data_IF_480495896605
#
_entry.id   IF_480495896605
#
_cell.length_a   1.000
_cell.length_b   1.000
_cell.length_c   1.000
_cell.angle_alpha   90.00
_cell.angle_beta   90.00
_cell.angle_gamma   90.00
#
_symmetry.space_group_name_H-M   'P 1'
#
loop_
_entity.id
_entity.type
_entity.pdbx_description
1 polymer ?
#
# COMPACT_ATOMS: atom_id res chain seq x y z
N UNK A 1 -21.66 46.78 -19.33
CA UNK A 1 -21.83 46.47 -17.85
C UNK A 1 -20.62 45.71 -17.45
N UNK A 2 -19.56 46.73 -16.45
CA UNK A 2 -18.85 46.31 -16.11
C UNK A 2 -17.94 47.34 -15.55
N UNK A 3 -18.55 47.64 -14.17
CA UNK A 3 -18.32 48.61 -12.85
C UNK A 3 -19.19 48.36 -11.29
N UNK A 4 -19.50 46.79 -11.10
CA UNK A 4 -20.07 47.25 -10.14
C UNK A 4 -19.36 46.14 -8.64
N UNK A 5 -18.29 45.43 -9.31
CA UNK A 5 -17.39 44.37 -8.38
C UNK A 5 -16.57 45.06 -7.96
N UNK A 6 -16.06 46.43 -7.60
CA UNK A 6 -14.86 46.67 -6.74
C UNK A 6 -15.59 47.48 -5.75
N UNK A 7 -16.33 47.63 -5.15
CA UNK A 7 -16.54 48.40 -4.13
C UNK A 7 -17.41 47.30 -2.97
N UNK A 8 -17.56 46.37 -2.93
CA UNK A 8 -18.14 45.05 -2.02
C UNK A 8 -16.79 44.22 -1.19
N UNK A 9 -15.59 44.09 -2.04
CA UNK A 9 -14.35 43.60 -1.58
C UNK A 9 -13.79 44.61 -0.41
N UNK A 10 -13.50 45.87 -0.75
CA UNK A 10 -13.29 46.61 0.22
C UNK A 10 -13.81 47.14 1.71
N UNK A 11 -15.22 46.67 1.77
CA UNK A 11 -15.80 46.73 3.05
C UNK A 11 -15.51 45.25 4.24
N UNK A 12 -15.46 44.38 3.52
CA UNK A 12 -15.36 42.79 3.94
C UNK A 12 -13.82 43.03 4.84
N UNK A 13 -12.49 43.23 4.09
CA UNK A 13 -10.97 43.14 4.45
C UNK A 13 -10.86 44.16 5.47
N UNK A 14 -11.67 45.26 5.25
CA UNK A 14 -11.53 46.51 6.79
C UNK A 14 -12.26 46.12 7.41
N UNK A 15 -13.10 45.96 7.22
CA UNK A 15 -14.26 45.11 8.99
C UNK A 15 -13.53 44.25 9.36
N UNK A 16 -12.88 42.99 8.67
CA UNK A 16 -12.38 41.69 9.11
C UNK A 16 -11.02 42.36 9.82
N UNK A 17 -10.23 43.23 9.48
CA UNK A 17 -8.97 43.74 10.02
C UNK A 17 -10.00 44.93 11.50
N UNK A 18 -10.36 45.54 11.25
CA UNK A 18 -11.41 45.93 12.53
C UNK A 18 -11.75 44.73 13.58
N UNK A 19 -12.20 43.73 13.14
CA UNK A 19 -12.58 42.54 14.17
C UNK A 19 -11.50 42.23 14.67
N UNK A 20 -10.04 42.24 14.22
CA UNK A 20 -9.12 41.36 14.42
C UNK A 20 -8.47 41.81 15.93
N UNK A 21 -8.19 43.47 14.83
CA UNK A 21 -7.88 44.88 15.97
C UNK A 21 -8.93 44.74 17.54
N UNK A 22 -9.79 44.44 17.53
CA UNK A 22 -10.90 44.30 18.30
C UNK A 22 -10.86 42.96 19.58
N UNK A 23 -10.48 41.96 18.97
CA UNK A 23 -10.00 40.57 19.71
C UNK A 23 -8.66 40.88 20.58
N UNK A 24 -7.52 41.73 19.89
CA UNK A 24 -6.07 41.86 20.39
C UNK A 24 -6.29 42.51 21.51
N UNK A 25 -7.37 43.77 21.33
CA UNK A 25 -7.57 45.05 22.67
C UNK A 25 -8.00 43.82 23.23
N UNK A 26 -9.58 43.00 23.55
CA UNK A 26 -10.32 42.17 24.63
C UNK A 26 -9.09 41.39 24.76
N UNK A 27 -7.77 40.63 24.37
CA UNK A 27 -7.03 39.39 25.01
C UNK A 27 -5.80 40.59 25.13
N UNK A 28 -6.07 42.41 25.61
CA UNK A 28 -5.16 43.16 26.19
C UNK A 28 -4.10 43.34 25.77
N UNK A 29 -3.61 43.03 24.76
CA UNK A 29 -2.65 43.85 23.63
C UNK A 29 -2.98 45.16 22.89
N UNK A 30 -2.96 45.87 24.39
CA UNK A 30 -3.19 47.69 23.90
C UNK A 30 -2.56 48.26 22.91
N UNK A 31 -0.85 47.94 22.90
CA UNK A 31 -0.08 48.70 22.10
C UNK A 31 0.13 48.30 20.55
N UNK A 32 -0.03 46.81 20.83
CA UNK A 32 -0.23 45.93 19.26
C UNK A 32 -1.55 46.75 18.40
N UNK A 33 -2.38 46.90 19.59
CA UNK A 33 -3.87 47.29 18.59
C UNK A 33 -3.36 48.87 18.24
N UNK A 34 -3.16 49.58 18.95
CA UNK A 34 -3.34 50.95 18.96
C UNK A 34 -1.92 51.11 17.18
N UNK A 35 -1.01 50.64 17.31
CA UNK A 35 -0.16 50.53 16.39
C UNK A 35 -0.67 50.82 14.86
N UNK A 36 -1.33 49.49 15.08
CA UNK A 36 -2.29 48.87 13.72
C UNK A 36 -3.02 49.70 13.43
N UNK A 37 -4.06 50.06 14.50
CA UNK A 37 -5.17 51.31 13.98
C UNK A 37 -4.67 53.11 13.53
N UNK A 38 -3.47 53.08 13.74
CA UNK A 38 -2.81 54.31 13.23
C UNK A 38 -1.78 54.02 11.82
N UNK A 39 -1.73 53.07 11.60
CA UNK A 39 -1.59 52.65 10.05
C UNK A 39 -2.57 52.33 9.01
N UNK A 40 -3.53 52.15 9.84
CA UNK A 40 -5.21 51.78 9.02
C UNK A 40 -5.98 53.07 8.92
N UNK A 41 -5.19 53.79 9.89
CA UNK A 41 -6.62 55.05 9.63
C UNK A 41 -7.75 55.10 10.08
N UNK A 42 -7.57 54.15 10.98
CA UNK A 42 -9.18 53.45 10.91
C UNK A 42 -10.06 53.77 12.79
N UNK A 43 -11.16 54.55 12.98
CA UNK A 43 -11.68 54.81 14.42
C UNK A 43 -12.14 53.21 14.73
N UNK A 44 -11.33 53.37 16.27
CA UNK A 44 -11.99 52.36 17.30
C UNK A 44 -13.42 52.32 17.73
N UNK A 45 -14.15 52.40 16.83
CA UNK A 45 -15.87 52.54 16.97
C UNK A 45 -16.52 51.22 17.85
N UNK A 46 -17.18 51.51 18.72
CA UNK A 46 -17.81 50.33 19.76
C UNK A 46 -18.93 49.28 18.92
N UNK A 47 -18.04 48.12 18.69
CA UNK A 47 -18.80 46.90 18.52
C UNK A 47 -18.67 45.71 18.77
N UNK A 48 -19.56 44.91 19.68
CA UNK A 48 -18.99 43.77 20.50
C UNK A 48 -18.26 42.78 19.90
N UNK A 49 -16.80 42.75 20.18
CA UNK A 49 -15.75 41.70 19.44
C UNK A 49 -16.42 39.90 19.26
N UNK A 50 -17.57 39.77 19.58
CA UNK A 50 -17.69 38.43 19.38
C UNK A 50 -18.64 38.07 17.82
N UNK A 51 -19.69 38.62 18.22
CA UNK A 51 -21.09 38.38 17.22
C UNK A 51 -20.79 38.53 15.87
N UNK A 52 -19.62 39.50 15.27
CA UNK A 52 -19.41 39.32 13.53
C UNK A 52 -18.65 38.24 13.19
N UNK A 53 -17.31 38.02 13.95
CA UNK A 53 -16.71 37.13 12.88
C UNK A 53 -17.42 35.64 13.40
N UNK A 54 -18.20 35.36 14.30
CA UNK A 54 -19.15 33.74 14.55
C UNK A 54 -20.02 33.76 12.96
N UNK A 55 -20.47 34.99 12.58
CA UNK A 55 -21.47 34.95 11.97
C UNK A 55 -20.86 34.63 10.44
N UNK A 56 -19.35 35.55 9.87
CA UNK A 56 -18.72 35.18 8.79
C UNK A 56 -17.94 34.23 8.89
N UNK A 57 -17.90 33.69 9.85
CA UNK A 57 -17.34 32.18 9.94
C UNK A 57 -18.05 30.72 9.41
N UNK A 58 -19.89 31.25 10.01
CA UNK A 58 -21.21 30.30 9.91
C UNK A 58 -21.30 30.54 8.07
N UNK A 59 -21.26 32.11 7.37
CA UNK A 59 -21.35 32.18 6.09
C UNK A 59 -20.49 31.57 5.38
N UNK A 60 -19.04 31.65 5.83
CA UNK A 60 -17.86 30.63 5.21
C UNK A 60 -18.46 29.23 4.91
N UNK A 61 -18.71 28.58 6.51
CA UNK A 61 -19.44 27.11 5.92
C UNK A 61 -20.17 26.84 5.19
N UNK A 62 -21.44 27.77 5.03
CA UNK A 62 -22.21 27.62 4.17
C UNK A 62 -21.96 27.63 2.61
N UNK A 63 -20.84 28.49 2.31
CA UNK A 63 -20.69 28.51 0.57
C UNK A 63 -19.13 27.26 0.53
N UNK A 64 -19.28 26.48 1.63
CA UNK A 64 -18.37 25.25 1.25
C UNK A 64 -19.18 23.87 1.21
N UNK A 65 -20.40 24.20 1.51
CA UNK A 65 -21.68 22.97 1.21
C UNK A 65 -22.12 23.20 -0.15
N UNK A 66 -22.19 24.05 -0.85
CA UNK A 66 -22.97 24.17 -2.21
C UNK A 66 -21.76 23.40 -3.23
N UNK A 67 -20.69 22.72 -2.93
CA UNK A 67 -19.67 22.29 -3.61
C UNK A 67 -19.82 20.79 -3.13
N UNK A 68 -20.87 20.03 -2.27
CA UNK A 68 -21.15 18.71 -2.17
C UNK A 68 -22.16 18.13 -2.53
N UNK A 69 -22.81 18.27 -4.02
CA UNK A 69 -23.51 17.35 -4.59
C UNK A 69 -22.63 17.39 -5.72
N UNK A 70 -21.93 16.89 -6.23
CA UNK A 70 -21.37 16.25 -6.84
C UNK A 70 -19.88 15.33 -6.64
N UNK A 71 -20.05 14.43 -5.61
CA UNK A 71 -19.76 13.29 -5.28
C UNK A 71 -19.72 12.27 -6.17
N UNK A 72 -19.15 12.09 -6.97
CA UNK A 72 -18.67 10.97 -7.98
C UNK A 72 -17.78 10.53 -6.59
N UNK A 73 -18.06 8.77 -6.69
CA UNK A 73 -17.70 8.05 -5.37
C UNK A 73 -15.98 8.59 -5.41
N UNK A 74 -16.03 9.36 -3.85
CA UNK A 74 -14.66 8.80 -3.20
C UNK A 74 -14.36 7.65 -2.35
N UNK A 75 -14.48 6.37 -3.21
CA UNK A 75 -13.77 5.88 -2.50
C UNK A 75 -12.86 5.81 -1.28
N UNK A 76 -13.38 5.88 -0.30
CA UNK A 76 -12.32 5.96 0.70
C UNK A 76 -11.04 4.84 0.24
N UNK A 77 -9.95 4.87 0.03
CA UNK A 77 -9.22 3.62 -0.25
C UNK A 77 -8.34 3.23 1.55
N UNK A 78 -9.13 1.93 1.78
CA UNK A 78 -8.45 1.39 2.91
C UNK A 78 -9.92 0.74 3.68
N UNK A 79 -9.08 0.30 4.59
CA UNK A 79 -10.38 -0.59 5.49
C UNK A 79 -10.57 0.36 6.26
N UNK A 80 -12.06 1.00 6.17
CA UNK A 80 -12.71 1.73 7.25
C UNK A 80 -13.74 0.83 7.82
N UNK A 81 -14.12 1.10 9.15
CA UNK A 81 -15.67 0.32 9.85
C UNK A 81 -16.34 1.25 10.10
N UNK A 82 -15.79 2.36 9.90
CA UNK A 82 -17.22 3.39 10.18
C UNK A 82 -18.62 3.78 8.92
N UNK A 83 -18.13 3.55 8.02
CA UNK A 83 -19.15 2.97 6.03
C UNK A 83 -19.28 1.91 6.05
N UNK A 84 -20.54 1.44 6.23
CA UNK A 84 -21.13 0.44 5.62
C UNK A 84 -21.09 0.78 4.11
N UNK A 85 -19.98 0.07 3.47
CA UNK A 85 -20.28 -0.73 1.89
C UNK A 85 -21.19 -1.47 2.28
N UNK A 86 -22.47 -0.90 1.57
CA UNK A 86 -23.44 -2.38 1.13
C UNK A 86 -22.63 -3.36 0.60
N UNK A 87 -22.93 -5.02 1.13
CA UNK A 87 -22.30 -6.35 0.30
C UNK A 87 -22.57 -6.09 -0.85
N UNK A 88 -21.68 -5.20 -1.44
CA UNK A 88 -21.68 -5.16 -3.18
C UNK A 88 -21.05 -6.70 -2.95
N UNK A 89 -21.54 -7.55 -4.00
CA UNK A 89 -21.49 -9.37 -4.01
C UNK A 89 -19.55 -9.00 -4.13
N UNK A 90 -19.02 -9.60 -3.20
CA UNK A 90 -17.27 -9.79 -3.58
C UNK A 90 -17.11 -11.04 -4.24
N UNK A 91 -16.72 -10.65 -5.14
CA UNK A 91 -16.28 -12.39 -5.92
C UNK A 91 -15.00 -12.75 -6.00
N UNK A 92 -14.45 -13.65 -4.50
CA UNK A 92 -13.35 -14.54 -4.87
C UNK A 92 -12.67 -15.24 -5.52
N UNK A 93 -13.48 -15.14 -7.02
CA UNK A 93 -12.89 -16.03 -7.84
C UNK A 93 -11.95 -15.70 -8.85
N UNK A 94 -11.02 -15.96 -8.52
CA UNK A 94 -9.34 -15.27 -9.17
C UNK A 94 -9.66 -16.27 -10.36
N UNK A 95 -9.41 -15.76 -11.74
CA UNK A 95 -9.03 -16.59 -12.88
C UNK A 95 -7.52 -16.67 -13.69
N UNK A 96 -7.25 -17.57 -13.33
CA UNK A 96 -5.66 -17.94 -13.91
C UNK A 96 -5.40 -17.01 -15.25
N UNK A 97 -4.59 -16.57 -15.49
CA UNK A 97 -3.87 -15.31 -16.92
C UNK A 97 -3.11 -15.91 -17.37
N UNK A 98 -2.08 -16.23 -16.25
CA UNK A 98 -0.72 -16.90 -16.75
C UNK A 98 -0.24 -18.00 -15.77
N UNK A 99 0.89 -18.70 -16.26
CA UNK A 99 1.49 -19.65 -15.37
C UNK A 99 3.12 -19.28 -16.28
N UNK A 100 4.37 -19.32 -15.57
CA UNK A 100 5.52 -19.30 -15.61
C UNK A 100 5.53 -20.19 -14.74
N UNK A 101 7.14 -21.60 -15.54
CA UNK A 101 7.89 -22.73 -14.91
C UNK A 101 9.29 -21.80 -14.49
N UNK A 102 9.52 -21.66 -13.61
CA UNK A 102 10.78 -21.63 -13.27
C UNK A 102 11.88 -22.91 -12.91
N UNK A 103 13.33 -22.51 -12.89
CA UNK A 103 13.74 -23.80 -13.11
C UNK A 103 13.97 -24.21 -11.65
N UNK A 104 14.13 -23.43 -10.66
CA UNK A 104 14.05 -23.54 -9.39
C UNK A 104 12.45 -23.13 -8.77
N UNK A 105 12.29 -23.84 -7.52
CA UNK A 105 11.47 -23.19 -6.21
C UNK A 105 11.34 -21.65 -6.16
N UNK A 106 10.05 -20.46 -6.25
CA UNK A 106 10.37 -19.09 -5.78
C UNK A 106 10.19 -19.42 -4.58
N UNK A 107 11.34 -18.61 -3.40
CA UNK A 107 10.64 -18.65 -2.08
C UNK A 107 10.43 -17.09 -1.59
N UNK A 108 10.72 -16.30 -2.18
CA UNK A 108 9.75 -14.61 -1.87
C UNK A 108 9.24 -13.58 -3.91
N UNK A 109 8.21 -13.27 -3.57
CA UNK A 109 7.92 -12.28 -4.84
C UNK A 109 7.96 -11.51 -4.34
N UNK A 110 8.40 -10.10 -4.96
CA UNK A 110 8.15 -9.06 -4.60
C UNK A 110 7.29 -8.10 -6.14
N UNK A 111 6.38 -7.30 -5.99
CA UNK A 111 6.36 -6.23 -7.46
C UNK A 111 6.19 -4.89 -7.11
N UNK A 112 6.82 -4.49 -8.14
CA UNK A 112 7.18 -2.80 -8.04
C UNK A 112 5.24 -2.25 -7.90
N UNK A 113 5.18 -1.07 -7.26
CA UNK A 113 4.29 -0.28 -7.33
C UNK A 113 3.37 0.18 -8.08
N UNK A 114 3.48 0.00 -9.42
CA UNK A 114 3.00 0.49 -10.59
C UNK A 114 1.96 -1.12 -11.50
N UNK A 115 2.71 -2.25 -10.39
CA UNK A 115 2.33 -3.22 -10.81
C UNK A 115 3.08 -3.78 -12.41
N UNK A 116 3.85 -2.84 -13.52
CA UNK A 116 4.25 -3.55 -14.27
C UNK A 116 5.25 -4.23 -14.37
N UNK A 117 6.15 -4.21 -12.97
CA UNK A 117 7.12 -5.21 -12.49
C UNK A 117 7.25 -5.83 -11.53
N UNK A 118 7.76 -7.37 -11.92
CA UNK A 118 7.86 -8.32 -10.23
C UNK A 118 8.95 -8.49 -10.86
N UNK A 119 9.77 -9.09 -9.21
CA UNK A 119 10.88 -9.78 -8.89
C UNK A 119 10.52 -11.06 -8.49
N UNK A 120 11.28 -12.18 -8.82
CA UNK A 120 11.19 -13.45 -7.87
C UNK A 120 12.73 -13.90 -7.49
N UNK A 121 12.59 -13.94 -5.87
CA UNK A 121 13.96 -14.59 -5.67
C UNK A 121 13.43 -16.14 -5.50
N UNK A 122 15.15 -17.19 -5.77
CA UNK A 122 14.78 -18.38 -5.75
C UNK A 122 15.32 -19.04 -5.02
N UNK A 123 15.26 -20.23 -4.62
CA UNK A 123 16.00 -21.38 -3.96
C UNK A 123 17.48 -21.48 -4.38
N UNK A 124 17.70 -21.09 -6.12
CA UNK A 124 18.95 -21.29 -6.31
C UNK A 124 19.75 -20.03 -5.88
N UNK A 125 19.28 -18.79 -4.81
CA UNK A 125 20.04 -17.76 -5.11
C UNK A 125 19.97 -16.67 -6.28
N UNK A 126 19.39 -17.11 -7.16
CA UNK A 126 18.78 -16.42 -8.34
C UNK A 126 17.89 -15.15 -8.26
N UNK A 127 18.14 -13.94 -8.76
CA UNK A 127 16.81 -12.98 -8.71
C UNK A 127 16.46 -12.53 -9.87
N UNK A 128 15.16 -12.68 -10.66
CA UNK A 128 14.71 -12.78 -11.67
C UNK A 128 13.48 -11.60 -12.00
N UNK A 129 13.72 -10.83 -12.98
CA UNK A 129 12.79 -9.47 -12.62
C UNK A 129 11.92 -10.09 -13.94
N UNK A 130 10.53 -9.90 -13.94
CA UNK A 130 9.60 -9.93 -14.97
C UNK A 130 8.71 -8.84 -15.39
N UNK A 131 7.92 -8.34 -16.96
CA UNK A 131 7.59 -7.68 -16.86
C UNK A 131 5.81 -8.15 -17.00
N UNK A 132 5.10 -7.56 -16.14
CA UNK A 132 3.53 -8.15 -16.16
C UNK A 132 2.61 -8.47 -17.45
N UNK A 133 3.28 -7.33 -18.29
CA UNK A 133 2.41 -6.95 -19.68
C UNK A 133 2.57 -8.01 -20.29
N UNK A 134 4.03 -8.72 -20.35
CA UNK A 134 4.42 -9.81 -21.21
C UNK A 134 4.21 -11.10 -21.19
N UNK A 135 3.75 -11.59 -19.86
CA UNK A 135 3.00 -12.89 -19.39
C UNK A 135 1.49 -12.71 -20.04
N UNK A 136 0.54 -11.74 -20.30
CA UNK A 136 -0.47 -11.84 -20.56
C UNK A 136 -1.03 -11.61 -21.78
N UNK A 137 0.12 -11.12 -22.98
CA UNK A 137 -0.05 -11.04 -24.09
C UNK A 137 0.04 -12.43 -24.87
N UNK A 138 1.02 -13.56 -24.16
CA UNK A 138 0.75 -14.84 -24.35
C UNK A 138 0.00 -15.84 -24.25
N UNK A 139 -1.41 -15.38 -25.14
CA UNK A 139 -2.53 -15.89 -25.08
C UNK A 139 -2.17 -18.11 -25.07
N UNK A 140 -1.27 -17.90 -25.71
CA UNK A 140 -0.60 -19.58 -25.76
C UNK A 140 0.23 -20.19 -24.75
N UNK A 141 -0.12 -20.98 -24.26
CA UNK A 141 0.28 -22.17 -22.54
C UNK A 141 2.01 -21.83 -23.31
N UNK A 142 2.88 -21.80 -23.78
CA UNK A 142 3.99 -21.62 -24.63
C UNK A 142 5.11 -21.14 -23.05
N UNK A 143 6.16 -22.00 -22.72
CA UNK A 143 7.21 -22.09 -21.87
C UNK A 143 8.24 -20.82 -22.28
N UNK A 144 7.84 -19.90 -23.09
CA UNK A 144 8.29 -19.28 -23.47
C UNK A 144 9.06 -18.02 -21.42
N UNK A 145 9.56 -18.79 -20.50
CA UNK A 145 10.07 -17.66 -19.53
C UNK A 145 11.05 -17.02 -19.85
N UNK A 146 11.55 -17.07 -21.27
CA UNK A 146 12.38 -16.14 -21.59
C UNK A 146 12.22 -14.31 -22.45
N UNK A 147 11.25 -14.52 -22.60
CA UNK A 147 10.57 -12.97 -23.68
C UNK A 147 10.47 -12.20 -22.97
N UNK A 148 10.22 -12.80 -21.96
CA UNK A 148 9.45 -11.69 -20.17
C UNK A 148 10.42 -11.48 -19.66
N UNK A 149 11.26 -11.84 -19.25
CA UNK A 149 12.50 -12.03 -18.11
C UNK A 149 13.42 -10.81 -18.37
N UNK A 150 13.04 -9.54 -17.97
CA UNK A 150 14.42 -8.23 -17.96
C UNK A 150 15.62 -8.65 -17.29
N UNK A 151 16.05 -9.16 -16.12
CA UNK A 151 17.04 -9.19 -15.99
C UNK A 151 17.13 -10.76 -14.71
N UNK A 152 18.29 -11.36 -14.64
CA UNK A 152 18.61 -12.42 -14.18
C UNK A 152 19.88 -12.32 -13.13
N UNK A 153 19.79 -11.76 -12.30
CA UNK A 153 21.02 -11.84 -11.16
C UNK A 153 21.57 -13.07 -10.32
N UNK A 154 22.44 -13.43 -10.21
CA UNK A 154 23.19 -14.80 -9.99
C UNK A 154 23.57 -14.03 -8.58
N UNK A 155 22.67 -14.89 -7.29
CA UNK A 155 23.29 -14.58 -6.15
C UNK A 155 24.03 -16.07 -5.46
N UNK A 156 24.60 -16.26 -4.33
CA UNK A 156 25.48 -17.46 -4.03
C UNK A 156 24.35 -18.19 -3.07
N UNK A 157 23.29 -18.17 -2.58
CA UNK A 157 22.66 -18.06 -1.26
C UNK A 157 21.25 -18.12 -1.59
N UNK A 158 20.65 -18.78 -0.87
CA UNK A 158 18.95 -18.46 -1.56
C UNK A 158 18.35 -17.90 -0.62
N UNK A 159 17.37 -16.52 -1.18
CA UNK A 159 16.98 -15.33 -1.63
C UNK A 159 15.81 -15.42 -0.36
N UNK A 160 15.71 -14.47 0.61
CA UNK A 160 14.86 -15.00 1.92
C UNK A 160 13.99 -13.87 1.70
N UNK A 161 14.44 -12.26 1.21
CA UNK A 161 13.68 -11.14 1.46
C UNK A 161 13.76 -10.61 0.08
N UNK A 162 13.21 -9.80 -0.62
CA UNK A 162 13.00 -8.86 -1.64
C UNK A 162 12.29 -7.67 -1.84
N UNK A 163 12.78 -6.61 -2.18
CA UNK A 163 12.35 -5.27 -2.26
C UNK A 163 12.53 -4.36 -3.00
N UNK A 164 11.88 -3.77 -4.24
CA UNK A 164 11.72 -2.95 -5.07
C UNK A 164 11.87 -1.38 -4.66
N UNK A 165 12.57 -0.62 -4.65
CA UNK A 165 12.75 0.91 -4.75
C UNK A 165 12.11 1.45 -5.33
N UNK A 166 11.01 2.58 -4.67
CA UNK A 166 10.08 3.15 -5.41
C UNK A 166 9.81 3.79 -6.22
N UNK A 167 11.49 4.49 -6.62
CA UNK A 167 11.68 5.67 -7.51
C UNK A 167 12.68 5.20 -8.92
N UNK A 168 13.75 4.87 -7.84
CA UNK A 168 14.56 4.29 -8.88
C UNK A 168 14.68 2.91 -9.19
N UNK A 169 15.35 2.29 -10.32
CA UNK A 169 15.14 0.73 -11.07
C UNK A 169 16.01 0.30 -10.66
N UNK A 170 16.18 0.34 -9.19
CA UNK A 170 16.66 -0.90 -8.57
C UNK A 170 16.15 -1.71 -7.31
N UNK A 171 16.77 -3.14 -7.02
CA UNK A 171 15.73 -4.46 -6.16
C UNK A 171 16.82 -4.68 -5.07
N UNK A 172 16.63 -4.49 -3.77
CA UNK A 172 17.35 -5.71 -2.87
C UNK A 172 16.61 -6.54 -2.76
N UNK A 173 17.97 -7.38 -2.41
CA UNK A 173 17.71 -8.97 -2.30
C UNK A 173 18.39 -9.51 -0.81
N UNK A 174 17.59 -9.63 0.06
CA UNK A 174 18.25 -10.20 1.39
C UNK A 174 18.29 -11.92 1.01
N UNK A 175 19.39 -12.70 1.60
CA UNK A 175 19.96 -13.58 1.39
C UNK A 175 19.98 -14.43 2.86
N UNK A 176 19.77 -16.00 2.66
CA UNK A 176 20.08 -16.58 4.25
C UNK A 176 21.48 -16.16 4.71
N UNK A 177 22.10 -16.16 4.19
CA UNK A 177 23.33 -15.67 4.68
C UNK A 177 23.67 -14.41 5.07
N UNK A 178 22.75 -13.52 5.12
CA UNK A 178 22.94 -12.33 5.76
C UNK A 178 23.33 -11.22 4.74
N UNK A 179 23.95 -11.67 3.38
CA UNK A 179 23.95 -10.83 1.91
C UNK A 179 22.95 -10.34 1.66
N UNK A 180 23.02 -8.45 1.47
CA UNK A 180 21.87 -8.07 0.96
C UNK A 180 22.33 -7.44 -0.73
N UNK A 181 22.37 -7.65 -1.54
CA UNK A 181 22.78 -6.81 -2.53
C UNK A 181 21.61 -6.40 -3.46
N UNK A 182 22.10 -5.09 -3.74
CA UNK A 182 21.73 -4.38 -4.26
C UNK A 182 21.89 -4.49 -5.86
N UNK A 183 20.66 -4.61 -6.64
CA UNK A 183 20.67 -4.99 -7.70
C UNK A 183 20.20 -3.58 -9.15
N UNK A 184 20.71 -3.07 -9.42
CA UNK A 184 20.11 -1.83 -10.75
C UNK A 184 19.95 -2.56 -11.86
N UNK A 185 18.57 -2.37 -12.68
CA UNK A 185 18.14 -3.33 -13.56
C UNK A 185 17.85 -1.88 -14.69
N UNK A 186 18.38 -0.85 -14.57
CA UNK A 186 18.49 0.05 -15.75
C UNK A 186 18.38 -0.57 -17.25
N UNK A 187 18.21 -0.18 -18.04
CA UNK A 187 17.87 -1.02 -18.87
C UNK A 187 19.72 -0.80 -19.85
N UNK A 188 20.44 -0.03 -19.18
CA UNK A 188 21.87 0.22 -19.81
C UNK A 188 23.32 -0.79 -18.69
N UNK A 189 22.38 -1.04 -17.56
CA UNK A 189 23.43 -1.17 -16.23
C UNK A 189 22.62 -2.43 -15.86
N UNK A 190 23.30 -3.63 -15.78
CA UNK A 190 22.37 -5.04 -15.21
C UNK A 190 23.53 -5.33 -14.36
N UNK A 191 23.93 -5.06 -13.33
CA UNK A 191 25.05 -5.01 -12.09
C UNK A 191 24.47 -5.25 -10.84
N UNK A 192 25.39 -5.73 -10.22
CA UNK A 192 25.49 -5.31 -8.56
C UNK A 192 25.72 -4.00 -8.64
N UNK A 193 25.09 -2.84 -8.06
CA UNK A 193 25.53 -1.43 -7.67
C UNK A 193 25.83 -1.37 -6.26
N UNK A 194 25.63 -2.33 -5.21
CA UNK A 194 26.61 -2.22 -4.16
C UNK A 194 25.96 -3.81 -2.93
N UNK A 195 26.87 -4.07 -1.77
CA UNK A 195 26.69 -5.38 -1.24
C UNK A 195 26.88 -4.82 0.11
N UNK A 196 25.92 -5.04 0.83
CA UNK A 196 25.88 -5.22 2.23
C UNK A 196 25.74 -6.59 3.21
N UNK A 197 26.66 -6.87 3.74
CA UNK A 197 26.60 -7.92 5.02
C UNK A 197 26.33 -7.88 6.50
N UNK A 198 24.93 -8.67 6.40
CA UNK A 198 24.70 -8.76 8.26
C UNK A 198 25.02 -10.28 8.28
N UNK A 199 25.53 -10.07 10.08
CA UNK A 199 26.04 -11.64 10.35
C UNK A 199 25.13 -12.85 10.51
N UNK A 200 24.04 -12.45 10.70
CA UNK A 200 22.18 -12.84 10.30
C UNK A 200 21.67 -13.45 8.86
N UNK A 201 21.37 -14.04 8.99
CA UNK A 201 20.12 -14.70 7.64
C UNK A 201 19.18 -13.73 7.89
N UNK A 202 18.37 -13.12 6.43
CA UNK A 202 17.51 -11.80 6.22
C UNK A 202 16.30 -12.37 5.98
N UNK A 203 15.21 -11.62 6.61
CA UNK A 203 14.08 -12.17 7.09
C UNK A 203 12.90 -11.55 6.07
N UNK A 204 13.48 -9.96 6.24
CA UNK A 204 12.43 -8.71 5.79
C UNK A 204 13.46 -8.01 5.54
N UNK A 205 12.98 -7.38 4.01
CA UNK A 205 13.18 -6.29 3.40
C UNK A 205 12.29 -5.27 3.18
N UNK A 206 12.41 -4.09 3.51
CA UNK A 206 10.98 -3.16 3.01
C UNK A 206 12.02 -2.00 2.51
N UNK A 207 12.09 -0.70 1.19
CA UNK A 207 12.39 0.70 1.15
C UNK A 207 10.99 1.60 2.28
N UNK A 208 11.79 2.26 2.26
CA UNK A 208 10.98 3.51 2.98
C UNK A 208 9.94 4.06 1.69
N UNK A 209 8.60 4.93 1.62
CA UNK A 209 8.22 5.07 0.65
C UNK A 209 8.68 6.39 -0.29
N UNK A 210 9.72 7.06 0.23
CA UNK A 210 10.59 7.96 -0.45
C UNK A 210 11.87 7.05 -1.18
N UNK A 211 11.93 6.06 -0.77
CA UNK A 211 13.04 5.49 -1.03
C UNK A 211 14.35 5.67 -0.46
N UNK A 212 14.64 6.71 0.37
CA UNK A 212 15.97 7.13 1.23
C UNK A 212 16.59 6.07 2.18
N UNK A 213 15.53 5.49 2.42
CA UNK A 213 15.75 4.53 3.24
C UNK A 213 15.08 2.58 3.17
N UNK A 214 16.34 2.19 3.63
CA UNK A 214 15.88 0.54 3.53
C UNK A 214 16.02 -0.39 4.86
N UNK A 215 14.76 -0.70 5.17
CA UNK A 215 14.72 -1.41 6.95
C UNK A 215 14.80 -3.19 6.62
N UNK A 216 15.72 -3.10 7.83
CA UNK A 216 16.10 -4.35 7.15
C UNK A 216 16.03 -5.25 8.35
N UNK A 217 15.50 -6.11 8.38
CA UNK A 217 14.81 -7.68 9.52
C UNK A 217 15.55 -8.73 9.22
N UNK A 218 16.27 -9.15 10.26
CA UNK A 218 17.41 -10.58 10.20
C UNK A 218 16.88 -11.23 11.51
N UNK A 219 17.52 -12.46 11.32
CA UNK A 219 17.35 -13.61 12.64
C UNK A 219 17.50 -12.77 13.69
N UNK A 220 18.55 -11.66 13.75
CA UNK A 220 18.97 -10.94 14.97
C UNK A 220 17.61 -9.95 15.40
N UNK A 221 17.86 -10.13 16.55
CA UNK A 221 16.14 -8.94 17.40
C UNK A 221 16.32 -7.26 16.71
N UNK A 222 17.68 -7.37 16.44
CA UNK A 222 17.87 -5.45 16.38
C UNK A 222 17.40 -5.23 14.83
N UNK A 223 16.09 -4.16 14.79
CA UNK A 223 16.19 -3.41 13.61
C UNK A 223 17.04 -2.82 13.40
N UNK A 224 17.36 -2.89 11.64
CA UNK A 224 18.27 -2.12 11.07
C UNK A 224 17.54 -1.52 9.85
N UNK A 225 17.96 -0.06 10.11
CA UNK A 225 17.69 1.45 9.14
C UNK A 225 19.17 1.49 7.87
N UNK A 226 19.09 1.21 6.88
CA UNK A 226 20.18 1.53 6.20
C UNK A 226 19.90 2.93 5.53
N UNK A 227 20.60 4.21 5.35
CA UNK A 227 20.59 5.54 4.40
C UNK A 227 20.84 4.37 2.55
N UNK A 228 19.95 4.65 2.14
CA UNK A 228 20.25 4.42 0.20
C UNK A 228 21.41 4.57 -0.21
N UNK A 229 21.75 5.97 -0.14
CA UNK A 229 22.51 7.02 -1.01
C UNK A 229 23.94 6.53 -0.01
N UNK A 230 23.77 6.54 0.99
CA UNK A 230 25.38 6.02 2.53
C UNK A 230 25.60 4.76 2.57
N UNK A 231 24.82 3.79 2.78
CA UNK A 231 24.89 3.03 2.92
C UNK A 231 25.36 2.69 4.94
N UNK A 232 25.23 4.41 5.37
CA UNK A 232 24.73 4.06 6.30
C UNK A 232 24.10 2.91 7.38
N UNK A 233 24.17 2.46 8.56
CA UNK A 233 23.56 1.78 9.27
C UNK A 233 23.22 2.29 10.30
N UNK A 234 21.69 2.93 10.85
CA UNK A 234 21.22 3.50 11.85
C UNK A 234 20.36 2.23 12.67
N UNK A 235 20.49 2.19 14.35
CA UNK A 235 19.73 1.39 15.09
C UNK A 235 19.17 2.04 16.42
N UNK A 236 18.19 1.34 16.83
CA UNK A 236 17.60 1.99 18.24
C UNK A 236 18.34 1.90 19.11
N UNK A 237 18.67 3.58 19.12
CA UNK A 237 19.26 4.27 20.73
C UNK A 237 19.62 2.92 22.00
N UNK A 238 17.93 2.24 22.21
CA UNK A 238 17.48 1.86 23.70
C UNK A 238 18.16 -0.05 22.76
N UNK A 239 18.55 -0.89 23.42
CA UNK A 239 19.02 -1.81 23.38
C UNK A 239 17.83 -2.73 23.85
N UNK A 240 17.85 -2.09 25.40
CA UNK A 240 16.47 -2.65 26.19
C UNK A 240 15.10 -2.75 25.61
N UNK A 241 14.55 -1.61 24.48
CA UNK A 241 13.70 -1.69 23.84
C UNK A 241 13.00 -2.73 22.61
N UNK A 242 14.02 -3.60 21.80
CA UNK A 242 14.92 -4.50 21.39
C UNK A 242 13.30 -5.67 21.37
N UNK A 243 13.83 -6.41 20.68
CA UNK A 243 12.83 -7.85 20.36
C UNK A 243 13.89 -8.86 21.37
N UNK A 244 13.39 -9.87 21.77
CA UNK A 244 13.74 -10.45 22.79
C UNK A 244 14.44 -11.78 21.85
N UNK A 245 13.73 -11.64 20.36
CA UNK A 245 13.57 -12.76 19.42
C UNK A 245 13.70 -12.49 18.27
N UNK A 246 14.24 -13.39 17.52
CA UNK A 246 14.10 -13.22 16.06
C UNK A 246 12.83 -12.06 15.28
N UNK A 247 13.69 -11.70 14.17
CA UNK A 247 12.66 -10.40 13.59
C UNK A 247 12.00 -11.71 12.47
N UNK A 248 10.79 -11.56 12.02
CA UNK A 248 9.83 -12.44 10.89
C UNK A 248 9.62 -11.45 10.25
N UNK A 249 9.25 -10.30 10.53
CA UNK A 249 9.06 -9.08 9.28
C UNK A 249 8.94 -8.10 9.83
N UNK A 250 9.25 -6.69 9.12
CA UNK A 250 9.10 -5.42 9.39
C UNK A 250 8.87 -4.83 8.36
N UNK A 251 7.72 -3.51 8.36
CA UNK A 251 7.08 -3.09 7.61
C UNK A 251 6.90 -1.55 7.95
N UNK A 252 7.17 -0.79 6.91
CA UNK A 252 6.75 0.89 6.77
C UNK A 252 5.30 1.30 7.20
N UNK A 253 4.50 1.92 7.79
CA UNK A 253 3.48 2.61 7.57
C UNK A 253 3.26 3.10 5.89
N UNK A 254 2.42 3.63 5.72
CA UNK A 254 1.87 3.58 4.25
C UNK A 254 2.44 5.30 4.10
N UNK A 255 1.93 5.67 5.21
CA UNK A 255 2.37 7.68 6.14
C UNK A 255 4.10 7.14 6.57
N UNK A 256 4.74 6.67 6.10
CA UNK A 256 6.10 6.04 6.23
C UNK A 256 6.69 6.78 8.05
N UNK A 257 5.53 7.01 8.93
CA UNK A 257 6.10 7.70 10.46
C UNK A 257 6.35 6.29 11.09
N UNK A 258 5.83 5.59 10.96
CA UNK A 258 6.02 4.58 12.18
C UNK A 258 6.39 3.21 11.47
N UNK A 259 7.17 2.18 12.01
CA UNK A 259 7.15 1.10 11.56
C UNK A 259 6.84 -0.22 12.70
N UNK A 260 6.11 -0.91 11.75
CA UNK A 260 5.72 -2.44 12.45
C UNK A 260 6.60 -3.42 12.27
N UNK A 261 7.01 -4.29 13.38
CA UNK A 261 7.53 -5.34 13.62
C UNK A 261 7.33 -6.83 14.23
N UNK A 262 7.73 -7.41 13.65
CA UNK A 262 6.74 -8.57 14.73
C UNK A 262 7.87 -10.18 14.54
N UNK A 263 8.33 -10.81 15.47
CA UNK A 263 9.19 -11.54 16.67
C UNK A 263 8.45 -12.79 16.46
N UNK A 264 9.30 -13.62 16.61
CA UNK A 264 9.18 -15.27 16.68
C UNK A 264 8.53 -15.83 17.58
N UNK A 265 8.40 -14.95 18.77
CA UNK A 265 7.46 -15.15 19.89
C UNK A 265 5.92 -14.14 20.00
N UNK A 266 5.99 -13.82 19.05
CA UNK A 266 4.13 -13.16 18.88
C UNK A 266 4.17 -12.43 19.11
N UNK A 267 5.46 -11.55 19.39
CA UNK A 267 5.46 -10.14 19.91
C UNK A 267 5.49 -9.32 18.45
N UNK A 268 4.89 -7.89 18.70
CA UNK A 268 4.56 -6.99 17.35
C UNK A 268 5.14 -5.80 18.24
N UNK A 269 6.09 -5.04 17.58
CA UNK A 269 6.41 -3.70 17.89
C UNK A 269 6.21 -2.38 17.21
N UNK A 270 5.56 -1.25 17.58
CA UNK A 270 5.43 -0.23 16.60
C UNK A 270 6.43 0.62 17.58
N UNK A 271 7.19 1.41 16.34
CA UNK A 271 8.57 2.17 16.54
C UNK A 271 8.27 3.22 16.09
N UNK A 272 8.37 4.13 15.76
CA UNK A 272 8.64 6.19 15.48
C UNK A 272 9.63 5.50 14.47
N UNK A 273 9.65 6.06 13.07
CA UNK A 273 10.78 5.82 12.70
C UNK A 273 11.94 7.04 12.07
N UNK A 274 11.51 8.24 12.85
CA UNK A 274 12.57 9.23 12.66
C UNK A 274 13.17 9.13 13.85
N UNK A 275 12.88 8.59 15.34
CA UNK A 275 13.55 8.24 16.56
C UNK A 275 13.97 7.02 16.28
N UNK A 276 13.59 5.91 15.95
CA UNK A 276 13.79 4.30 15.82
C UNK A 276 13.49 3.95 17.56
N UNK A 277 12.68 4.88 17.87
CA UNK A 277 12.24 4.62 19.62
C UNK A 277 10.65 3.40 19.87
N UNK A 278 10.79 2.72 20.18
CA UNK A 278 9.72 2.16 20.65
C UNK A 278 8.52 3.07 21.14
N UNK A 279 7.49 2.76 20.28
CA UNK A 279 5.94 3.62 21.05
C UNK A 279 5.74 2.88 21.75
N UNK A 280 4.78 1.92 20.95
CA UNK A 280 3.94 0.62 21.76
C UNK A 280 4.56 -0.77 21.42
N UNK A 281 4.54 -1.78 22.97
CA UNK A 281 4.72 -3.38 22.31
C UNK A 281 3.41 -3.65 22.79
N UNK A 282 2.95 -4.44 21.37
CA UNK A 282 1.78 -5.60 22.10
C UNK A 282 2.09 -7.03 22.13
N UNK A 283 2.04 -7.22 23.24
CA UNK A 283 2.17 -8.66 23.85
C UNK A 283 2.29 -9.98 22.73
N UNK A 284 2.04 -11.31 23.45
CA UNK A 284 2.29 -12.35 22.33
C UNK A 284 0.99 -12.65 22.38
N UNK A 285 0.89 -12.05 20.75
CA UNK A 285 -0.59 -12.50 20.07
C UNK A 285 -1.43 -13.66 19.62
N UNK A 286 -0.55 -14.56 20.01
CA UNK A 286 -0.45 -16.15 19.68
C UNK A 286 0.19 -16.33 21.24
N UNK A 287 -0.24 -17.50 21.85
CA UNK A 287 0.14 -18.37 22.80
C UNK A 287 1.10 -19.64 22.02
N UNK A 288 2.53 -19.11 22.94
CA UNK A 288 3.61 -19.92 22.24
C UNK A 288 3.80 -19.95 20.16
N UNK A 289 2.91 -19.50 19.89
CA UNK A 289 3.88 -19.19 18.33
C UNK A 289 4.17 -18.41 17.71
N UNK A 290 4.87 -19.46 16.61
CA UNK A 290 5.71 -18.12 16.03
C UNK A 290 4.94 -17.47 14.94
N UNK A 291 5.11 -16.08 14.81
CA UNK A 291 4.77 -15.22 13.38
C UNK A 291 5.44 -15.86 12.15
N UNK A 292 4.60 -15.52 10.76
CA UNK A 292 5.55 -16.06 9.62
C UNK A 292 5.47 -15.15 9.18
N UNK A 293 3.88 -14.43 8.99
CA UNK A 293 4.05 -12.84 7.82
C UNK A 293 3.26 -12.01 8.45
N UNK A 294 3.29 -10.72 8.24
CA UNK A 294 3.14 -9.13 8.66
C UNK A 294 2.51 -8.73 7.52
N UNK A 295 1.30 -8.29 7.23
CA UNK A 295 0.97 -7.34 6.22
C UNK A 295 0.03 -6.00 6.54
N UNK A 296 0.70 -5.03 6.44
CA UNK A 296 -0.34 -3.66 6.67
C UNK A 296 -1.15 -3.32 5.64
N UNK A 297 -2.59 -2.63 6.37
CA UNK A 297 -3.36 -1.99 5.48
C UNK A 297 -2.49 -0.62 5.25
N UNK A 298 -3.31 -0.32 3.92
CA UNK A 298 -3.16 0.84 3.05
C UNK A 298 -3.25 2.27 3.97
N UNK A 299 -3.99 1.95 4.93
CA UNK A 299 -4.48 2.85 6.03
C UNK A 299 -3.72 3.46 6.80
N UNK A 300 -2.69 2.24 6.92
CA UNK A 300 -1.73 1.93 8.07
C UNK A 300 -2.05 2.03 9.37
N UNK A 301 -3.72 1.49 9.95
CA UNK A 301 -4.38 1.88 10.95
C UNK A 301 -4.37 -0.21 12.11
N UNK A 302 -4.42 -1.18 10.33
CA UNK A 302 -5.09 -2.45 10.61
C UNK A 302 -3.16 -3.39 10.38
N UNK A 303 -2.99 -4.61 10.73
CA UNK A 303 -2.43 -5.07 10.66
C UNK A 303 -2.85 -6.34 10.59
N UNK A 304 -2.28 -7.69 9.51
CA UNK A 304 -2.58 -9.08 9.34
C UNK A 304 -1.30 -9.90 9.90
N UNK A 305 -1.51 -11.03 10.70
CA UNK A 305 -0.52 -11.58 11.12
C UNK A 305 -1.13 -12.93 11.11
N UNK A 306 0.12 -13.41 10.25
CA UNK A 306 -0.13 -15.40 10.31
C UNK A 306 0.66 -15.84 11.10
N UNK A 307 -0.15 -16.75 11.58
CA UNK A 307 0.52 -17.81 12.76
C UNK A 307 1.03 -19.06 11.97
N UNK A 308 2.15 -19.94 12.45
CA UNK A 308 2.69 -21.14 11.77
C UNK A 308 1.05 -22.03 12.26
N UNK A 309 0.58 -21.81 13.96
CA UNK A 309 -0.42 -22.81 13.84
C UNK A 309 -1.77 -22.67 13.12
N UNK A 310 -1.50 -21.95 11.96
CA UNK A 310 -2.68 -20.97 11.39
C UNK A 310 -3.83 -20.78 12.03
N UNK A 311 -3.33 -19.50 12.96
CA UNK A 311 -4.41 -18.31 12.98
C UNK A 311 -3.99 -17.17 12.26
N UNK A 312 -4.91 -17.28 11.81
CA UNK A 312 -4.89 -15.79 10.88
C UNK A 312 -5.64 -14.24 11.61
N UNK A 313 -5.28 -13.50 11.98
CA UNK A 313 -5.55 -12.52 13.15
C UNK A 313 -5.60 -11.12 12.15
N UNK A 314 -6.54 -10.32 12.40
CA UNK A 314 -6.39 -8.84 11.95
C UNK A 314 -6.40 -7.92 13.32
N UNK A 315 -5.45 -7.46 13.21
CA UNK A 315 -4.98 -6.57 14.76
C UNK A 315 -5.35 -5.16 14.28
N UNK A 316 -5.61 -4.19 15.29
CA UNK A 316 -5.43 -2.59 15.07
C UNK A 316 -4.13 -2.22 16.14
N UNK A 317 -3.76 -1.13 15.35
CA UNK A 317 -2.33 -1.21 15.45
C UNK A 317 -2.05 -0.17 16.86
N UNK A 318 -3.52 0.70 16.64
CA UNK A 318 -3.55 1.90 17.88
C UNK A 318 -3.16 0.88 19.22
N UNK A 319 -4.27 0.04 19.54
CA UNK A 319 -4.56 -0.20 20.56
C UNK A 319 -3.82 -1.66 21.02
N UNK A 320 -3.79 -2.41 20.03
CA UNK A 320 -3.05 -3.90 20.07
C UNK A 320 -4.29 -4.73 19.91
N UNK A 321 -5.38 -4.10 19.31
CA UNK A 321 -6.93 -5.16 19.99
C UNK A 321 -6.84 -6.14 18.60
N UNK A 322 -6.85 -7.56 18.95
CA UNK A 322 -7.98 -8.26 17.97
C UNK A 322 -9.00 -8.27 17.70
N UNK A 323 -9.23 -8.02 16.23
CA UNK A 323 -10.58 -7.84 15.74
C UNK A 323 -11.73 -8.89 15.63
N UNK A 324 -10.56 -9.42 14.53
CA UNK A 324 -11.29 -10.63 13.84
C UNK A 324 -9.85 -11.65 13.55
N UNK A 325 -9.79 -13.25 13.91
CA UNK A 325 -9.63 -14.55 13.96
C UNK A 325 -10.50 -15.19 12.85
N UNK A 326 -9.62 -15.26 11.68
CA UNK A 326 -9.90 -16.16 10.87
C UNK A 326 -9.43 -17.68 10.67
N UNK A 327 -10.59 -18.18 10.28
CA UNK A 327 -10.50 -19.85 10.98
C UNK A 327 -11.37 -20.22 9.91
N UNK A 328 -10.14 -21.91 9.50
CA UNK A 328 -10.50 -22.71 8.65
C UNK A 328 -9.39 -23.56 7.49
N UNK A 329 -8.47 -22.75 7.07
CA UNK A 329 -7.12 -23.20 6.03
C UNK A 329 -7.13 -24.49 7.02
N UNK A 330 -6.59 -25.87 6.24
CA UNK A 330 -6.03 -26.99 6.81
C UNK A 330 -4.66 -27.22 7.25
N UNK A 331 -4.42 -27.62 8.87
CA UNK A 331 -3.18 -27.14 9.79
C UNK A 331 -1.87 -27.48 8.90
N UNK A 332 -0.96 -26.61 8.88
CA UNK A 332 0.24 -26.39 8.17
C UNK A 332 1.26 -26.33 9.02
N UNK A 333 2.86 -27.20 8.57
CA UNK A 333 3.58 -27.29 9.41
C UNK A 333 4.59 -25.69 9.14
N UNK A 334 4.23 -25.25 8.23
CA UNK A 334 5.01 -24.24 7.68
C UNK A 334 4.11 -23.25 7.33
N UNK A 335 5.23 -21.78 6.77
CA UNK A 335 4.88 -20.21 6.41
C UNK A 335 3.85 -20.25 5.68
N UNK A 336 2.42 -19.56 6.26
CA UNK A 336 1.72 -19.42 5.11
C UNK A 336 1.77 -17.78 4.37
N UNK A 337 1.72 -17.71 3.71
CA UNK A 337 1.17 -16.20 3.28
C UNK A 337 0.04 -15.74 3.33
N UNK A 338 -0.18 -14.62 3.71
CA UNK A 338 -1.32 -13.97 3.46
C UNK A 338 -1.39 -12.34 2.93
N UNK A 339 -2.00 -12.11 2.13
CA UNK A 339 -2.42 -10.70 1.38
C UNK A 339 -4.14 -10.13 1.43
N UNK A 340 -4.33 -8.98 1.44
CA UNK A 340 -4.93 -7.93 1.39
C UNK A 340 -5.31 -8.19 0.01
N UNK A 341 -6.53 -8.12 -0.22
CA UNK A 341 -7.03 -7.51 -2.12
C UNK A 341 -8.42 -7.17 -1.88
N UNK A 342 -8.58 -6.52 -2.96
CA UNK A 342 -10.06 -5.60 -3.38
C UNK A 342 -10.08 -4.55 -2.68
N UNK A 343 -9.10 -3.46 -2.71
CA UNK A 343 -8.76 -2.30 -1.58
C UNK A 343 -9.38 -2.75 -0.54
N UNK A 344 -8.93 -3.75 0.24
CA UNK A 344 -9.10 -4.47 1.29
C UNK A 344 -10.17 -4.52 1.98
N UNK A 345 -11.07 -5.42 0.66
CA UNK A 345 -12.14 -5.83 0.83
C UNK A 345 -12.29 -7.52 1.52
N UNK A 346 -11.10 -7.83 0.67
CA UNK A 346 -10.65 -9.56 0.82
C UNK A 346 -9.62 -9.82 1.85
N UNK A 347 -9.28 -10.70 2.49
CA UNK A 347 -8.38 -11.15 2.98
C UNK A 347 -8.06 -12.51 2.11
N UNK A 348 -7.39 -12.71 1.72
CA UNK A 348 -6.61 -13.74 0.77
C UNK A 348 -5.16 -14.54 2.17
N UNK A 349 -5.89 -16.10 1.79
CA UNK A 349 -4.80 -16.97 3.06
C UNK A 349 -4.63 -17.90 2.35
N UNK A 350 -2.96 -18.64 1.58
CA UNK A 350 -3.09 -19.77 1.59
C UNK A 350 -2.79 -20.79 2.27
N UNK A 351 -3.01 -22.25 2.30
CA UNK A 351 -3.11 -23.14 3.09
C UNK A 351 -1.96 -24.09 2.47
N UNK A 352 -1.81 -25.82 3.57
CA UNK A 352 -0.41 -26.37 2.98
C UNK A 352 -1.32 -26.82 1.96
N UNK A 353 -2.16 -27.07 1.42
CA UNK A 353 -2.75 -28.05 0.11
C UNK A 353 -2.72 -27.20 -0.92
N UNK A 354 -2.00 -25.99 -1.14
CA UNK A 354 -1.55 -25.30 -1.84
C UNK A 354 -3.17 -24.45 -2.56
N UNK A 355 -4.52 -24.44 -1.75
CA UNK A 355 -5.62 -23.83 -2.23
C UNK A 355 -5.10 -22.16 -1.23
N UNK A 356 -5.98 -21.35 -2.24
CA UNK A 356 -5.95 -20.11 -1.49
C UNK A 356 -7.87 -19.62 -0.85
N UNK A 357 -7.65 -19.68 0.44
CA UNK A 357 -9.11 -19.08 0.62
C UNK A 357 -9.09 -17.87 1.27
N UNK A 358 -10.32 -17.18 1.03
CA UNK A 358 -10.92 -16.04 0.58
C UNK A 358 -11.57 -16.16 1.98
N UNK A 359 -11.82 -14.43 2.26
CA UNK A 359 -12.39 -13.94 3.91
C UNK A 359 -12.74 -12.46 3.91
N UNK A 360 -14.27 -12.28 3.79
CA UNK A 360 -14.60 -10.79 3.88
C UNK A 360 -13.93 -10.19 5.18
N UNK A 361 -13.42 -9.27 5.06
CA UNK A 361 -12.00 -8.35 5.45
C UNK A 361 -13.38 -7.90 6.80
N UNK A 362 -14.60 -8.20 6.63
CA UNK A 362 -15.39 -6.93 7.88
C UNK A 362 -15.88 -7.51 8.17
N UNK A 363 -16.67 -8.69 7.96
CA UNK A 363 -17.53 -9.86 9.00
C UNK A 363 -16.73 -11.01 8.85
N UNK A 364 -15.80 -11.37 8.93
CA UNK A 364 -14.66 -12.71 8.81
C UNK A 364 -15.44 -14.00 8.37
N UNK A 365 -16.56 -13.77 7.61
CA UNK A 365 -17.17 -14.47 6.57
C UNK A 365 -16.13 -15.14 5.16
N UNK A 366 -16.34 -16.78 5.17
CA UNK A 366 -15.49 -17.20 4.41
C UNK A 366 -16.26 -17.11 2.83
N UNK A 367 -15.98 -16.61 2.04
CA UNK A 367 -16.25 -16.76 0.84
C UNK A 367 -15.72 -17.68 -0.30
N UNK A 368 -14.69 -17.81 -0.80
CA UNK A 368 -14.37 -19.05 -1.32
C UNK A 368 -12.99 -19.59 -1.05
N UNK A 369 -12.46 -20.72 -1.45
CA UNK A 369 -11.63 -21.41 -1.89
C UNK A 369 -11.22 -21.89 -3.22
N UNK A 370 -9.81 -21.28 -3.78
CA UNK A 370 -9.40 -21.89 -5.26
C UNK A 370 -8.34 -22.19 -4.80
N UNK A 371 -8.26 -23.74 -5.69
CA UNK A 371 -7.45 -24.47 -5.50
C UNK A 371 -6.23 -23.89 -6.84
N UNK A 372 -5.21 -23.18 -6.32
CA UNK A 372 -3.84 -22.63 -6.96
C UNK A 372 -2.90 -23.36 -7.42
N UNK A 373 -2.79 -24.32 -6.87
CA UNK A 373 -1.68 -25.05 -6.50
C UNK A 373 -1.19 -26.65 -5.70
N UNK A 374 -0.44 -27.54 -6.91
CA UNK A 374 -1.10 -28.58 -5.99
C UNK A 374 0.26 -29.12 -4.75
N UNK A 375 1.04 -28.04 -4.47
CA UNK A 375 2.01 -27.83 -3.68
C UNK A 375 2.17 -26.49 -2.68
N UNK A 376 2.29 -26.36 -1.29
CA UNK A 376 2.18 -25.22 -0.75
C UNK A 376 2.99 -23.42 -1.41
N UNK A 377 2.12 -22.83 -0.91
CA UNK A 377 2.26 -21.77 -1.98
C UNK A 377 3.34 -21.18 -0.90
N UNK A 378 4.74 -20.50 -1.46
CA UNK A 378 5.30 -20.12 -0.61
C UNK A 378 5.58 -18.46 -0.47
N UNK A 379 5.14 -17.79 -1.52
CA UNK A 379 4.93 -16.81 -1.50
C UNK A 379 3.74 -15.96 -2.02
N UNK A 380 2.97 -15.00 -1.80
CA UNK A 380 2.01 -14.22 -2.34
C UNK A 380 1.99 -12.87 -2.38
N UNK A 381 1.45 -12.26 -3.46
CA UNK A 381 0.93 -10.79 -3.83
C UNK A 381 0.28 -10.18 -4.58
N UNK A 382 -0.52 -9.05 -3.77
CA UNK A 382 -1.60 -9.15 -4.40
C UNK A 382 -1.61 -7.34 -4.95
N UNK A 383 -1.72 -6.53 -5.98
CA UNK A 383 -1.42 -5.73 -6.42
C UNK A 383 -2.78 -5.11 -6.64
N UNK A 384 -3.04 -4.21 -6.60
CA UNK A 384 -4.17 -3.09 -5.94
C UNK A 384 -4.07 -2.18 -7.53
N UNK A 385 -3.14 -2.05 -7.93
CA UNK A 385 -3.15 -1.06 -9.23
C UNK A 385 -3.39 -1.65 -10.30
N UNK A 386 -2.97 -2.92 -10.26
CA UNK A 386 -3.58 -3.89 -11.48
C UNK A 386 -4.82 -4.98 -10.84
N UNK A 387 -5.01 -4.93 -10.10
CA UNK A 387 -6.79 -6.28 -9.25
C UNK A 387 -5.62 -8.10 -9.82
N UNK A 388 -4.11 -7.75 -9.70
CA UNK A 388 -3.58 -9.09 -9.75
C UNK A 388 -3.16 -9.71 -8.72
N UNK A 389 -3.40 -11.17 -8.47
CA UNK A 389 -2.60 -11.84 -7.76
C UNK A 389 -1.68 -12.75 -8.20
N UNK A 390 -0.41 -12.65 -7.45
CA UNK A 390 0.60 -13.55 -7.62
C UNK A 390 1.18 -14.50 -6.70
N UNK A 391 0.83 -16.08 -7.21
CA UNK A 391 1.43 -16.72 -5.78
C UNK A 391 2.78 -17.67 -6.84
N UNK A 392 3.51 -18.14 -5.81
CA UNK A 392 4.72 -18.82 -5.82
C UNK A 392 4.54 -19.48 -4.95
N UNK A 393 4.78 -21.48 -5.67
CA UNK A 393 4.24 -22.41 -4.80
C UNK A 393 5.62 -23.36 -4.93
N UNK A 394 6.32 -24.12 -4.21
CA UNK A 394 7.13 -25.10 -4.52
C UNK A 394 7.17 -25.98 -5.37
N UNK A 395 5.98 -25.98 -6.37
CA UNK A 395 5.73 -27.06 -7.39
C UNK A 395 6.78 -25.54 -8.80
N UNK A 396 7.48 -24.79 -7.88
CA UNK A 396 8.01 -24.07 -9.38
C UNK A 396 7.44 -23.89 -10.41
N UNK A 397 6.08 -23.01 -10.40
CA UNK A 397 5.81 -22.19 -10.55
C UNK A 397 5.09 -21.06 -10.14
N UNK A 398 5.23 -20.08 -10.95
CA UNK A 398 4.42 -18.94 -10.29
C UNK A 398 3.24 -18.64 -11.60
N UNK A 399 2.02 -18.09 -11.01
CA UNK A 399 0.72 -17.86 -11.31
C UNK A 399 0.42 -16.51 -11.03
N UNK A 400 -0.33 -15.70 -12.44
CA UNK A 400 -0.78 -14.88 -11.97
C UNK A 400 -2.55 -14.67 -12.47
N UNK A 401 -2.95 -14.46 -11.24
CA UNK A 401 -4.25 -14.49 -11.06
C UNK A 401 -5.05 -13.23 -11.49
N UNK A 402 -6.11 -13.18 -12.02
CA UNK A 402 -6.92 -11.37 -12.47
C UNK A 402 -7.96 -11.80 -11.59
N UNK A 403 -8.92 -10.47 -10.51
CA UNK A 403 -9.92 -10.12 -10.09
C UNK A 403 -10.73 -10.36 -11.03
N UNK A 404 -11.98 -11.08 -10.45
CA UNK A 404 -13.36 -10.31 -11.26
C UNK A 404 -13.64 -8.78 -11.22
N UNK A 405 -13.66 -8.36 -9.99
CA UNK A 405 -13.52 -6.85 -10.38
C UNK A 405 -12.90 -6.08 -11.40
N UNK A 406 -12.09 -6.65 -11.97
CA UNK A 406 -11.24 -6.24 -13.15
C UNK A 406 -11.67 -6.44 -14.56
N UNK A 407 -12.40 -7.12 -14.40
CA UNK A 407 -13.46 -7.81 -15.95
C UNK A 407 -14.59 -6.55 -15.71
N UNK A 408 -15.08 -6.41 -15.10
CA UNK A 408 -16.19 -5.40 -15.27
C UNK A 408 -15.52 -3.82 -15.68
N UNK A 409 -14.71 -3.18 -15.43
CA UNK A 409 -13.82 -1.81 -15.46
C UNK A 409 -13.03 -2.15 -16.87
N UNK A 410 -12.94 -2.98 -17.46
CA UNK A 410 -12.40 -3.38 -18.81
C UNK A 410 -13.60 -3.56 -19.83
N UNK A 411 -14.99 -4.42 -19.35
CA UNK A 411 -15.68 -4.40 -20.09
C UNK A 411 -16.23 -3.06 -20.02
N UNK A 412 -16.60 -2.15 -19.49
CA UNK A 412 -17.63 -0.90 -19.13
C UNK A 412 -16.19 0.27 -20.03
N UNK A 413 -15.26 0.19 -20.18
CA UNK A 413 -14.11 0.48 -20.66
C UNK A 413 -14.05 0.18 -22.56
N UNK A 414 -14.58 -0.66 -22.76
CA UNK A 414 -14.92 -1.16 -24.02
C UNK A 414 -16.12 -0.79 -24.74
N UNK A 415 -17.40 -0.49 -23.66
CA UNK A 415 -18.41 -0.33 -24.36
C UNK A 415 -18.62 1.22 -24.30
N UNK A 416 -17.83 2.47 -23.29
CA UNK A 416 -17.18 3.10 -23.78
C UNK A 416 -16.73 3.80 -25.07
N UNK A 417 -15.59 3.00 -25.60
CA UNK A 417 -15.08 3.05 -26.92
C UNK A 417 -15.81 2.61 -27.88
N UNK A 418 -16.63 1.60 -28.07
CA UNK A 418 -17.58 1.38 -28.94
C UNK A 418 -18.57 2.76 -28.86
N UNK A 419 -19.04 3.00 -27.96
CA UNK A 419 -20.30 4.27 -28.15
C UNK A 419 -19.54 5.66 -28.33
N UNK A 420 -18.30 5.94 -28.54
CA UNK A 420 -17.93 7.47 -28.95
C UNK A 420 -17.22 6.92 -30.38
N UNK A 421 -17.19 5.65 -30.90
CA UNK A 421 -17.29 5.09 -32.30
C UNK A 421 -18.12 5.35 -33.43
N UNK A 422 -19.56 5.45 -32.65
CA UNK A 422 -20.61 5.63 -33.90
C UNK A 422 -21.72 6.85 -33.62
N UNK A 423 -21.32 7.99 -33.24
CA UNK A 423 -21.22 9.42 -33.99
C UNK A 423 -20.30 9.77 -35.29
N UNK A 424 -21.10 8.64 -36.37
CA UNK A 424 -20.51 9.01 -37.50
C UNK A 424 -21.78 9.21 -38.37
N UNK A 425 -23.03 10.84 -38.19
CA UNK A 425 -23.73 11.13 -39.19
C UNK A 425 -23.74 10.99 -39.99
N UNK A 426 -24.71 9.60 -40.27
CA UNK A 426 -24.97 9.58 -42.09
C UNK A 426 -26.21 10.77 -42.56
N UNK A 427 -25.37 11.61 -43.27
CA UNK A 427 -26.12 12.58 -44.41
C UNK A 427 -26.79 11.77 -45.57
N UNK A 428 -28.20 11.46 -45.66
CA UNK A 428 -28.88 10.88 -46.22
C UNK A 428 -29.24 12.30 -47.69
N UNK A 429 -28.22 11.90 -48.60
CA UNK A 429 -28.47 12.38 -49.81
C UNK A 429 -29.71 12.12 -50.23
N UNK A 430 -30.91 12.88 -50.72
CA UNK A 430 -32.09 12.55 -51.44
C UNK A 430 -31.52 12.28 -53.06
N UNK A 431 -32.71 11.99 -53.61
CA UNK A 431 -32.12 11.22 -54.95
C UNK A 431 -32.95 12.41 -55.81
N UNK A 432 -32.12 12.88 -56.74
CA UNK A 432 -32.33 13.61 -57.81
C UNK A 432 -33.71 13.71 -59.13
N UNK A 433 -34.56 13.32 -58.90
CA UNK A 433 -35.30 12.90 -60.21
C UNK A 433 -35.49 13.58 -61.29
N UNK A 434 -34.67 13.00 -62.32
CA UNK A 434 -34.74 13.44 -63.37
C UNK A 434 -36.35 13.01 -64.32
N UNK A 435 -36.97 14.22 -65.04
CA UNK A 435 -37.30 13.22 -66.37
C UNK A 435 -38.28 15.32 -66.83
N UNK A 436 -38.38 15.59 -68.21
CA UNK A 436 -39.07 16.62 -68.84
C UNK A 436 -38.78 18.01 -68.89
#
# INVERSE_FOLDING_TARGET
MASTATAEAVGERHDLYRSMMQQLLADGHHDMAQQLAERLSTDLGALSASSGLYDLFAASNQTSTMWTQNTAATTSRGLDFGHTVDPATLDARFELKAALSLPSAPTVCAVSRDGELFAVGCQDGRVRVYRSRGLVTSTNMVESGSAAMLANFDGSSPVSALAFHPTKAIISAGSTDGLISHFDFTPNAQNISNTLQDPCGITALEYHPTGAYLLVAAEHPTLRLYNTDTWQCYRPANWATEHTAPLCAARFTSDAKTIVTACTLGMVKVWSAVSLTCLKTHGPIFDMDSICNLQLSSSGTYALITSSTQRLVLMQLDNGRVIFEYKGATPASASTPAAFAQDEALVLWADESGSIAAWNTRTAEPLAATAAHPVPILTMYYSEAKQMLLTGSGDRQLKLWQSPSANVATASAAAQRHDNSVKTETIKTEPTTADD
#
